data_IF_056007499629
#
_entry.id   IF_056007499629
#
_cell.length_a   1.000
_cell.length_b   1.000
_cell.length_c   1.000
_cell.angle_alpha   90.00
_cell.angle_beta   90.00
_cell.angle_gamma   90.00
#
_symmetry.space_group_name_H-M   'P 1'
#
loop_
_entity.id
_entity.type
_entity.pdbx_description
1 polymer ?
#
# COMPACT_ATOMS: atom_id res chain seq x y z
N UNK A 1 -34.27 -14.50 32.47
CA UNK A 1 -33.81 -15.60 32.33
C UNK A 1 -32.22 -14.80 31.80
N UNK A 2 -31.52 -14.98 32.73
CA UNK A 2 -29.67 -14.37 32.24
C UNK A 2 -29.50 -15.36 30.86
N UNK A 3 -29.13 -14.97 29.91
CA UNK A 3 -28.07 -16.08 29.20
C UNK A 3 -27.08 -15.72 29.75
N UNK A 4 -26.22 -16.93 30.35
CA UNK A 4 -25.01 -17.23 30.46
C UNK A 4 -24.12 -16.51 30.20
N UNK A 5 -22.45 -16.16 30.03
CA UNK A 5 -21.54 -15.95 29.33
C UNK A 5 -21.64 -17.12 28.08
N UNK A 6 -21.18 -16.28 27.00
CA UNK A 6 -20.88 -16.78 25.66
C UNK A 6 -19.93 -17.88 25.59
N UNK A 7 -19.96 -19.33 25.30
CA UNK A 7 -18.72 -19.96 25.26
C UNK A 7 -17.65 -19.82 25.30
N UNK A 8 -16.55 -19.44 25.63
CA UNK A 8 -15.05 -18.86 25.41
C UNK A 8 -14.53 -19.73 23.92
N UNK A 9 -14.70 -19.54 22.86
CA UNK A 9 -14.02 -19.99 21.67
C UNK A 9 -12.71 -20.51 21.74
N UNK A 10 -12.03 -21.41 21.80
CA UNK A 10 -10.90 -22.28 22.22
C UNK A 10 -9.89 -21.84 21.39
N UNK A 11 -10.13 -22.06 19.94
CA UNK A 11 -9.06 -21.26 19.17
C UNK A 11 -9.24 -20.02 18.28
N UNK A 12 -9.34 -18.95 18.45
CA UNK A 12 -9.28 -17.63 17.97
C UNK A 12 -8.99 -17.53 16.34
N UNK A 13 -7.68 -18.31 16.25
CA UNK A 13 -7.06 -18.61 14.77
C UNK A 13 -8.38 -19.36 13.76
N UNK A 14 -8.85 -20.37 14.08
CA UNK A 14 -9.58 -21.32 13.34
C UNK A 14 -11.15 -20.66 13.01
N UNK A 15 -11.40 -19.86 14.00
CA UNK A 15 -12.43 -19.06 14.06
C UNK A 15 -12.59 -18.18 12.82
N UNK A 16 -11.33 -17.42 13.11
CA UNK A 16 -10.79 -16.00 11.93
C UNK A 16 -11.24 -17.06 10.45
N UNK A 17 -10.45 -17.73 10.37
CA UNK A 17 -10.45 -18.68 9.05
C UNK A 17 -11.88 -19.26 8.62
N UNK A 18 -12.70 -19.78 9.40
CA UNK A 18 -13.70 -20.22 9.31
C UNK A 18 -14.82 -19.37 8.52
N UNK A 19 -14.40 -17.49 8.77
CA UNK A 19 -14.90 -16.28 8.49
C UNK A 19 -14.78 -15.59 7.26
N UNK A 20 -13.42 -16.31 6.70
CA UNK A 20 -12.95 -16.18 5.16
C UNK A 20 -13.68 -16.79 4.13
N UNK A 21 -13.54 -15.86 3.07
CA UNK A 21 -14.29 -16.37 1.31
C UNK A 21 -13.39 -17.63 1.34
N UNK A 22 -13.95 -18.13 0.90
CA UNK A 22 -14.01 -19.89 0.61
C UNK A 22 -14.34 -20.27 -0.76
N UNK A 23 -13.60 -21.07 -1.60
CA UNK A 23 -13.32 -21.22 -3.35
C UNK A 23 -13.04 -22.89 -2.95
N UNK A 24 -13.69 -23.40 -3.89
CA UNK A 24 -14.06 -24.76 -4.22
C UNK A 24 -12.71 -25.12 -5.28
N UNK A 25 -11.92 -25.76 -5.37
CA UNK A 25 -10.42 -25.96 -6.04
C UNK A 25 -10.37 -27.53 -6.04
N UNK A 26 -9.57 -28.44 -7.20
CA UNK A 26 -9.44 -29.34 -7.51
C UNK A 26 -7.89 -29.49 -7.22
N UNK A 27 -7.01 -30.56 -6.55
CA UNK A 27 -5.80 -30.45 -6.66
C UNK A 27 -5.20 -31.42 -7.68
N UNK A 28 -3.89 -30.71 -8.57
CA UNK A 28 -2.92 -30.97 -9.28
C UNK A 28 -2.06 -31.49 -9.35
N UNK A 29 -1.17 -31.78 -9.89
CA UNK A 29 0.23 -32.30 -9.83
C UNK A 29 0.98 -30.66 -10.14
N UNK A 30 0.68 -30.00 -10.58
CA UNK A 30 0.66 -28.24 -10.60
C UNK A 30 0.43 -27.59 -9.14
N UNK A 31 -0.22 -28.39 -8.55
CA UNK A 31 -0.78 -27.86 -7.14
C UNK A 31 -2.09 -27.16 -7.49
N UNK A 32 -2.43 -26.00 -6.82
CA UNK A 32 -3.88 -25.38 -6.94
C UNK A 32 -3.70 -24.64 -7.46
N UNK A 33 -4.74 -24.41 -8.99
CA UNK A 33 -5.30 -22.86 -9.57
C UNK A 33 -6.11 -21.90 -9.33
N UNK A 34 -5.51 -20.78 -8.55
CA UNK A 34 -6.95 -19.90 -8.34
C UNK A 34 -6.24 -18.77 -8.94
N UNK A 35 -7.42 -17.92 -9.83
CA UNK A 35 -7.36 -16.59 -10.19
C UNK A 35 -5.89 -16.15 -10.84
N UNK A 36 -5.95 -17.42 -11.38
CA UNK A 36 -4.42 -17.40 -12.65
C UNK A 36 -3.04 -17.57 -11.51
N UNK A 37 -3.19 -17.90 -10.77
CA UNK A 37 -2.05 -18.13 -9.88
C UNK A 37 -1.99 -19.57 -9.05
N UNK A 38 -0.69 -20.28 -9.05
CA UNK A 38 -0.20 -21.37 -8.56
C UNK A 38 -0.13 -21.10 -7.34
N UNK A 39 -0.54 -22.32 -6.49
CA UNK A 39 -0.18 -22.57 -5.49
C UNK A 39 -0.09 -23.72 -4.91
N UNK A 40 1.59 -24.00 -4.04
CA UNK A 40 1.84 -25.26 -4.15
C UNK A 40 2.37 -25.45 -2.73
N UNK A 41 2.03 -27.03 -1.78
CA UNK A 41 3.09 -27.18 -0.38
C UNK A 41 2.77 -28.59 -0.45
N UNK A 42 3.56 -29.13 0.13
CA UNK A 42 4.12 -30.81 0.36
C UNK A 42 2.35 -31.41 1.00
N UNK A 43 2.20 -30.47 1.55
CA UNK A 43 0.82 -31.22 2.42
C UNK A 43 -0.43 -31.46 1.05
N UNK A 44 -0.46 -30.70 -0.19
CA UNK A 44 -1.09 -31.38 -1.55
C UNK A 44 -1.13 -32.85 -1.87
N UNK A 45 0.47 -33.17 -1.93
CA UNK A 45 0.86 -34.11 -2.59
C UNK A 45 -0.05 -35.67 -2.71
N UNK A 46 -0.53 -35.73 -0.95
CA UNK A 46 -1.70 -37.25 -0.94
C UNK A 46 -3.05 -36.39 -1.46
N UNK A 47 -3.32 -35.56 -2.00
CA UNK A 47 -4.58 -34.85 -3.00
C UNK A 47 -4.59 -34.75 -4.08
N UNK A 48 -3.33 -35.01 -4.77
CA UNK A 48 -3.04 -35.04 -6.09
C UNK A 48 -3.97 -36.25 -6.39
N UNK A 49 -4.66 -35.52 -7.81
CA UNK A 49 -5.88 -36.78 -8.04
C UNK A 49 -6.78 -37.53 -7.35
N UNK A 50 -7.20 -37.06 -6.14
CA UNK A 50 -7.82 -37.43 -5.53
C UNK A 50 -9.60 -37.51 -6.24
N UNK A 51 -10.27 -38.42 -6.06
CA UNK A 51 -11.60 -38.84 -6.38
C UNK A 51 -12.56 -38.77 -5.55
N UNK A 52 -13.95 -38.06 -5.94
CA UNK A 52 -15.29 -38.36 -5.10
C UNK A 52 -15.91 -39.61 -4.82
N UNK A 53 -15.69 -40.33 -5.71
CA UNK A 53 -15.91 -42.22 -5.50
C UNK A 53 -15.21 -42.48 -6.24
N UNK A 54 -14.90 -43.91 -5.45
CA UNK A 54 -13.59 -45.29 -6.05
C UNK A 54 -14.25 -45.85 -7.77
N UNK A 55 -14.61 -45.17 -8.32
CA UNK A 55 -15.71 -45.56 -10.00
C UNK A 55 -14.56 -44.99 -10.74
N UNK A 56 -14.28 -45.21 -11.40
CA UNK A 56 -13.18 -45.04 -12.56
C UNK A 56 -13.65 -43.62 -13.23
N UNK A 57 -14.82 -43.48 -13.51
CA UNK A 57 -15.60 -42.50 -13.96
C UNK A 57 -16.12 -41.30 -12.65
N UNK A 58 -15.32 -41.35 -11.81
CA UNK A 58 -15.65 -40.19 -10.53
C UNK A 58 -15.16 -38.82 -11.33
N UNK A 59 -15.65 -37.70 -10.69
CA UNK A 59 -15.19 -36.39 -10.81
C UNK A 59 -13.81 -36.17 -9.89
N UNK A 60 -13.23 -35.18 -10.13
CA UNK A 60 -11.72 -35.10 -9.44
C UNK A 60 -12.56 -34.40 -8.38
N UNK A 61 -12.29 -34.86 -6.68
CA UNK A 61 -12.11 -33.86 -5.53
C UNK A 61 -12.40 -32.94 -5.83
N UNK A 62 -13.08 -32.13 -5.30
CA UNK A 62 -12.90 -30.52 -5.15
C UNK A 62 -12.59 -30.02 -3.29
N UNK A 63 -11.56 -29.64 -2.87
CA UNK A 63 -11.36 -28.90 -2.03
C UNK A 63 -11.72 -27.48 -1.10
N UNK A 64 -11.47 -27.47 -0.01
CA UNK A 64 -12.28 -25.67 0.60
C UNK A 64 -10.80 -25.28 0.64
N UNK A 65 -10.80 -24.00 -0.16
CA UNK A 65 -9.39 -23.27 0.09
C UNK A 65 -10.17 -21.83 0.76
N UNK A 66 -9.14 -21.44 1.93
CA UNK A 66 -9.58 -20.01 2.16
C UNK A 66 -8.61 -19.20 1.73
N UNK A 67 -8.85 -17.88 1.60
CA UNK A 67 -8.11 -16.68 1.07
C UNK A 67 -8.33 -15.20 2.34
N UNK A 68 -7.41 -14.65 2.67
CA UNK A 68 -7.29 -13.49 3.32
C UNK A 68 -7.12 -12.28 2.19
N UNK A 69 -7.90 -11.40 1.42
CA UNK A 69 -8.36 -10.55 0.55
C UNK A 69 -7.24 -9.74 0.76
N UNK A 70 -6.56 -9.23 1.82
CA UNK A 70 -5.69 -8.24 2.20
C UNK A 70 -4.05 -9.04 1.81
N UNK A 71 -4.06 -10.08 1.44
CA UNK A 71 -2.98 -11.21 1.02
C UNK A 71 -3.23 -12.18 0.83
N UNK A 72 -2.70 -12.04 -0.45
CA UNK A 72 -3.71 -13.12 -1.59
C UNK A 72 -2.23 -14.34 -1.73
N UNK A 73 -1.08 -13.90 -1.10
CA UNK A 73 0.38 -14.54 -0.97
C UNK A 73 0.43 -16.24 -0.74
N UNK A 74 -0.23 -16.59 0.73
CA UNK A 74 -0.99 -17.37 1.31
C UNK A 74 -2.58 -17.86 1.25
N UNK A 75 -2.92 -19.17 0.51
CA UNK A 75 -4.16 -19.42 1.06
C UNK A 75 -4.20 -20.77 1.55
N UNK A 76 -5.58 -21.18 2.41
CA UNK A 76 -5.50 -22.07 3.62
C UNK A 76 -6.60 -22.77 3.35
N UNK A 77 -5.81 -24.10 3.36
CA UNK A 77 -6.45 -25.57 2.79
C UNK A 77 -6.81 -26.33 4.03
N UNK A 78 -8.08 -26.48 3.55
CA UNK A 78 -8.75 -27.39 4.81
C UNK A 78 -8.55 -28.55 4.42
N UNK A 79 -7.60 -29.52 5.67
CA UNK A 79 -7.55 -30.73 5.25
C UNK A 79 -8.84 -31.68 5.81
N UNK A 80 -9.57 -32.51 5.18
CA UNK A 80 -10.44 -33.12 5.97
C UNK A 80 -10.17 -34.48 6.63
N UNK A 81 -9.14 -35.01 6.59
CA UNK A 81 -8.39 -35.72 7.57
C UNK A 81 -7.90 -35.22 8.80
N UNK A 82 -7.36 -33.93 9.21
CA UNK A 82 -7.06 -33.59 10.42
C UNK A 82 -7.99 -32.33 10.68
N UNK A 83 -8.71 -32.18 10.09
CA UNK A 83 -9.95 -31.51 10.60
C UNK A 83 -9.22 -30.02 10.43
N UNK A 84 -8.41 -29.54 9.96
CA UNK A 84 -7.60 -28.27 10.41
C UNK A 84 -6.86 -27.47 9.07
N UNK A 85 -6.17 -26.19 9.29
CA UNK A 85 -6.14 -25.16 8.14
C UNK A 85 -4.72 -25.47 8.20
N UNK A 86 -4.18 -25.47 6.65
CA UNK A 86 -2.59 -25.47 6.62
C UNK A 86 -2.51 -24.20 5.63
N UNK A 87 -1.17 -23.38 5.74
CA UNK A 87 -0.86 -22.38 4.55
C UNK A 87 -0.11 -23.24 3.38
N UNK A 88 -0.51 -22.61 2.55
CA UNK A 88 -0.44 -22.54 0.87
C UNK A 88 0.09 -21.51 0.43
N UNK A 89 1.57 -21.34 0.15
CA UNK A 89 1.99 -19.97 -0.45
C UNK A 89 1.90 -20.22 -1.96
N UNK A 90 2.28 -19.38 -3.02
CA UNK A 90 2.50 -19.56 -4.06
C UNK A 90 3.79 -20.40 -3.96
N UNK A 91 3.42 -20.86 -5.68
CA UNK A 91 4.21 -22.09 -5.98
C UNK A 91 5.68 -21.83 -6.19
N UNK A 92 6.07 -20.31 -6.45
CA UNK A 92 7.06 -19.70 -6.72
C UNK A 92 7.05 -18.34 -5.62
N UNK A 93 8.07 -18.77 -4.50
CA UNK A 93 7.92 -17.97 -3.23
C UNK A 93 8.41 -16.75 -3.53
N UNK A 94 9.18 -16.38 -4.42
CA UNK A 94 9.74 -15.29 -4.66
C UNK A 94 9.00 -14.34 -5.58
N UNK A 95 7.84 -14.42 -5.58
CA UNK A 95 6.86 -13.54 -5.71
C UNK A 95 5.94 -12.71 -4.78
N UNK A 96 6.39 -11.20 -4.67
CA UNK A 96 5.57 -10.25 -3.68
C UNK A 96 4.34 -10.68 -3.59
N UNK A 97 4.31 -10.75 -1.83
CA UNK A 97 2.69 -10.30 -1.45
C UNK A 97 1.77 -9.38 -2.17
N UNK A 98 0.51 -9.52 -3.02
CA UNK A 98 -0.38 -8.62 -3.48
C UNK A 98 -1.75 -9.00 -2.89
N UNK A 99 -2.27 -7.63 -2.74
CA UNK A 99 -3.29 -7.88 -1.86
C UNK A 99 -4.69 -8.38 -2.83
N UNK A 100 -6.06 -8.66 -2.60
CA UNK A 100 -6.76 -8.96 -3.56
C UNK A 100 -7.62 -7.78 -4.75
N UNK A 101 -7.28 -6.08 -4.05
CA UNK A 101 -7.60 -5.43 -4.96
C UNK A 101 -6.69 -4.81 -5.84
N UNK A 102 -5.04 -4.88 -5.71
CA UNK A 102 -4.03 -4.48 -6.95
C UNK A 102 -4.05 -5.71 -7.53
N UNK A 103 -4.47 -7.01 -7.51
CA UNK A 103 -4.59 -7.81 -8.25
C UNK A 103 -5.88 -7.86 -9.32
N UNK A 104 -6.83 -7.30 -8.76
CA UNK A 104 -8.08 -6.84 -9.35
C UNK A 104 -7.87 -5.79 -10.72
N UNK A 105 -6.92 -4.90 -10.29
CA UNK A 105 -6.55 -4.04 -10.90
C UNK A 105 -5.15 -4.21 -11.74
N UNK A 106 -4.72 -4.99 -11.92
CA UNK A 106 -3.76 -5.57 -12.38
C UNK A 106 -4.14 -6.14 -13.76
N UNK A 107 -5.21 -7.10 -13.38
CA UNK A 107 -6.09 -7.82 -14.11
C UNK A 107 -6.89 -6.97 -15.06
N UNK A 108 -7.63 -5.85 -14.92
CA UNK A 108 -7.82 -4.59 -15.78
C UNK A 108 -7.22 -4.04 -16.63
N UNK A 109 -6.03 -3.80 -16.08
CA UNK A 109 -4.94 -3.30 -16.80
C UNK A 109 -4.63 -4.15 -17.87
N UNK A 110 -4.50 -5.23 -17.82
CA UNK A 110 -4.21 -6.25 -18.77
C UNK A 110 -5.31 -6.92 -19.39
N UNK A 111 -6.15 -6.72 -19.00
CA UNK A 111 -7.69 -6.66 -20.14
C UNK A 111 -7.97 -5.78 -20.95
N UNK A 112 -7.37 -3.73 -20.55
CA UNK A 112 -7.76 -3.21 -21.57
C UNK A 112 -6.88 -2.93 -22.64
N UNK A 113 -4.96 -3.96 -22.06
CA UNK A 113 -3.88 -4.23 -22.92
C UNK A 113 -4.23 -5.57 -24.49
N UNK A 114 -5.58 -5.99 -24.01
CA UNK A 114 -5.69 -7.08 -25.24
C UNK A 114 -4.57 -8.01 -24.88
N UNK A 115 -3.81 -7.88 -23.68
CA UNK A 115 -2.95 -9.19 -23.27
C UNK A 115 -3.71 -10.68 -22.10
N UNK A 116 -3.09 -11.59 -22.97
CA UNK A 116 -3.03 -12.77 -22.43
C UNK A 116 -3.03 -12.61 -20.36
N UNK A 117 -4.03 -13.13 -20.16
CA UNK A 117 -3.92 -13.25 -18.30
C UNK A 117 -3.13 -14.41 -17.91
N UNK A 118 -2.24 -14.39 -17.48
CA UNK A 118 -0.92 -15.29 -17.12
C UNK A 118 -0.37 -15.03 -15.82
N UNK A 119 0.32 -15.89 -14.93
CA UNK A 119 0.80 -15.64 -13.78
C UNK A 119 2.24 -14.75 -14.21
N UNK A 120 2.90 -14.93 -15.17
CA UNK A 120 3.66 -13.95 -15.20
C UNK A 120 3.48 -12.59 -15.42
N UNK A 121 2.61 -12.74 -16.43
CA UNK A 121 2.06 -10.84 -16.76
C UNK A 121 1.56 -10.44 -15.88
N UNK A 122 0.77 -11.31 -14.83
CA UNK A 122 -0.09 -10.53 -13.52
C UNK A 122 1.53 -9.74 -12.87
N UNK A 123 2.19 -10.61 -12.46
CA UNK A 123 3.42 -10.04 -11.44
C UNK A 123 4.49 -8.90 -12.11
N UNK A 124 4.49 -9.23 -13.88
CA UNK A 124 5.18 -8.35 -14.33
C UNK A 124 4.38 -6.97 -14.73
N UNK A 125 3.00 -6.75 -14.47
CA UNK A 125 2.60 -5.37 -14.48
C UNK A 125 1.89 -5.13 -13.20
N UNK A 126 2.20 -5.67 -11.81
CA UNK A 126 2.41 -5.55 -10.77
C UNK A 126 3.45 -4.75 -10.58
N UNK A 127 4.91 -5.29 -10.99
CA UNK A 127 5.72 -4.59 -10.59
C UNK A 127 6.04 -3.36 -11.17
N UNK A 128 5.50 -3.14 -12.68
CA UNK A 128 5.60 -1.83 -13.41
C UNK A 128 4.70 -1.19 -12.48
N UNK A 129 3.56 -1.16 -11.79
CA UNK A 129 2.43 -0.18 -11.26
C UNK A 129 3.29 0.19 -10.29
N UNK A 130 4.13 -0.94 -9.04
CA UNK A 130 4.64 -0.72 -8.14
C UNK A 130 5.98 0.48 -8.45
N UNK A 131 7.17 0.15 -9.37
CA UNK A 131 7.63 1.21 -9.79
C UNK A 131 7.09 2.95 -10.29
N UNK A 132 5.85 2.61 -11.25
CA UNK A 132 5.49 3.87 -11.15
C UNK A 132 4.75 4.34 -9.76
N UNK A 133 4.39 4.24 -8.51
CA UNK A 133 4.11 4.24 -7.58
C UNK A 133 5.65 4.99 -6.83
N UNK A 134 6.05 4.31 -6.74
CA UNK A 134 7.94 4.27 -6.18
C UNK A 134 8.26 5.79 -6.51
N UNK A 135 8.14 6.23 -7.97
CA UNK A 135 8.71 7.41 -8.92
C UNK A 135 7.79 8.24 -8.66
N UNK A 136 6.81 7.92 -8.73
CA UNK A 136 5.98 9.17 -7.96
C UNK A 136 5.77 9.55 -6.60
N UNK A 137 6.34 8.67 -5.58
CA UNK A 137 6.39 8.50 -4.21
C UNK A 137 7.86 9.70 -4.21
N UNK A 138 8.93 9.06 -4.62
CA UNK A 138 10.49 9.75 -4.84
C UNK A 138 10.31 11.57 -5.22
N UNK A 139 9.29 11.70 -6.36
CA UNK A 139 9.10 13.26 -7.48
C UNK A 139 8.71 14.02 -6.00
N UNK A 140 7.34 13.75 -5.37
CA UNK A 140 6.46 14.16 -4.62
C UNK A 140 7.32 14.66 -3.08
N UNK A 141 8.02 13.47 -2.56
CA UNK A 141 8.93 14.24 -1.60
C UNK A 141 9.95 14.58 -1.87
N UNK A 142 10.89 14.51 -3.37
CA UNK A 142 11.79 15.48 -3.75
C UNK A 142 10.52 17.03 -3.99
N UNK A 143 9.93 17.44 -4.54
CA UNK A 143 9.57 18.62 -4.93
C UNK A 143 8.60 19.00 -3.23
N UNK A 144 8.16 18.50 -2.01
CA UNK A 144 8.00 19.03 -0.76
C UNK A 144 9.00 19.01 -0.37
N UNK A 145 10.83 18.62 0.06
CA UNK A 145 12.01 19.04 0.17
C UNK A 145 12.37 20.63 -0.62
N UNK A 146 12.27 20.39 -1.87
CA UNK A 146 12.08 21.62 -2.56
C UNK A 146 11.34 22.69 -1.71
N UNK A 147 10.21 22.84 -1.56
CA UNK A 147 9.52 23.93 -1.29
C UNK A 147 10.08 24.23 -0.25
N UNK A 148 9.53 23.49 1.10
CA UNK A 148 10.61 24.15 2.12
C UNK A 148 12.03 24.51 2.11
N UNK A 149 12.55 23.77 1.50
CA UNK A 149 14.03 24.75 1.44
C UNK A 149 13.73 26.48 0.82
N UNK A 150 12.78 26.37 -0.32
CA UNK A 150 12.67 27.56 -0.68
C UNK A 150 12.01 28.65 0.26
N UNK A 151 10.96 28.12 0.99
CA UNK A 151 10.39 28.79 2.01
C UNK A 151 11.35 29.00 3.38
N UNK A 152 11.91 28.28 3.67
CA UNK A 152 13.15 28.87 4.91
C UNK A 152 14.11 29.87 4.38
N UNK A 153 14.34 29.70 2.86
CA UNK A 153 15.10 30.63 1.90
C UNK A 153 14.51 32.24 2.49
N UNK A 154 13.49 32.26 1.89
CA UNK A 154 12.49 33.00 2.00
C UNK A 154 12.49 33.88 3.49
N UNK A 155 12.51 33.05 4.71
CA UNK A 155 12.03 33.29 5.39
C UNK A 155 13.10 33.53 6.54
N UNK A 156 14.76 33.38 5.91
CA UNK A 156 15.68 33.71 6.42
C UNK A 156 16.28 35.31 5.53
N UNK A 157 15.66 35.27 4.25
CA UNK A 157 15.70 36.58 3.29
C UNK A 157 15.33 37.56 3.98
N UNK A 158 13.92 37.26 4.64
CA UNK A 158 13.38 38.26 5.22
C UNK A 158 13.38 38.52 6.52
N UNK A 159 13.94 37.92 7.49
CA UNK A 159 14.87 38.43 8.38
C UNK A 159 15.95 38.60 8.72
N UNK A 160 16.63 38.70 7.60
CA UNK A 160 17.69 39.39 7.03
C UNK A 160 17.33 41.30 7.05
N UNK A 161 16.29 41.32 6.13
CA UNK A 161 15.73 42.33 5.40
C UNK A 161 15.38 43.19 6.19
N UNK A 162 14.40 42.63 7.59
CA UNK A 162 13.65 43.25 8.73
C UNK A 162 15.36 43.97 9.78
N UNK A 163 16.11 42.58 9.72
CA UNK A 163 17.32 43.39 10.24
C UNK A 163 18.26 44.59 9.93
N UNK A 164 18.32 44.60 8.66
CA UNK A 164 18.45 45.96 8.16
C UNK A 164 17.95 46.75 8.27
N UNK A 165 16.75 46.62 8.10
CA UNK A 165 15.56 48.32 7.93
C UNK A 165 15.74 48.43 9.43
N UNK A 166 15.64 47.63 10.76
CA UNK A 166 15.78 47.68 12.52
C UNK A 166 17.20 48.75 12.33
N UNK A 167 17.98 48.23 11.40
CA UNK A 167 19.76 49.19 12.25
C UNK A 167 19.67 50.43 11.13
N UNK A 168 18.84 51.22 9.96
CA UNK A 168 19.07 52.02 9.84
C UNK A 168 17.66 52.87 10.17
N UNK A 169 17.01 52.45 10.72
CA UNK A 169 16.02 53.24 11.76
C UNK A 169 16.75 53.67 12.90
N UNK A 170 17.72 52.85 13.49
CA UNK A 170 18.53 52.81 14.98
C UNK A 170 19.32 54.03 14.37
N UNK A 171 19.79 54.09 12.91
CA UNK A 171 20.83 55.24 12.60
C UNK A 171 20.33 56.04 12.47
N UNK A 172 19.39 56.15 12.04
CA UNK A 172 18.35 57.71 11.82
C UNK A 172 17.62 58.18 13.03
N UNK A 173 17.22 57.61 13.83
CA UNK A 173 17.24 58.23 15.47
C UNK A 173 18.45 58.97 16.41
N UNK A 174 19.84 58.38 15.86
CA UNK A 174 20.92 58.86 16.26
C UNK A 174 21.43 60.14 15.84
N UNK A 175 20.67 60.42 14.63
CA UNK A 175 21.13 61.88 13.86
C UNK A 175 20.44 63.13 14.66
N UNK A 176 21.10 63.56 15.45
CA UNK A 176 20.95 64.74 16.18
C UNK A 176 20.41 65.57 15.46
N UNK A 177 19.52 66.29 14.91
CA UNK A 177 18.62 67.07 14.13
C UNK A 177 18.87 68.34 14.86
N UNK A 178 19.71 69.31 13.97
CA UNK A 178 19.96 70.44 14.42
C UNK A 178 18.93 71.37 13.80
N UNK A 179 18.23 72.18 14.44
CA UNK A 179 16.90 73.08 14.41
C UNK A 179 17.69 73.84 13.23
N UNK A 180 16.71 73.78 12.26
CA UNK A 180 17.24 75.07 10.93
C UNK A 180 17.40 76.60 11.49
N UNK A 181 18.64 77.05 11.64
CA UNK A 181 18.96 78.54 11.87
C UNK A 181 17.47 79.29 10.98
N UNK A 182 17.01 80.28 11.97
CA UNK A 182 16.32 81.22 11.24
C UNK A 182 16.26 81.88 10.09
N UNK A 183 15.48 81.45 9.12
CA UNK A 183 15.24 81.98 7.77
C UNK A 183 14.97 83.78 8.04
N UNK A 184 15.55 84.77 7.72
CA UNK A 184 14.98 85.63 8.19
C UNK A 184 13.95 86.47 6.71
N UNK A 185 12.89 86.92 7.83
CA UNK A 185 11.92 87.08 7.44
C UNK A 185 11.72 88.58 6.59
N UNK A 186 12.78 88.66 5.75
CA UNK A 186 13.14 89.98 5.31
C UNK A 186 12.07 90.03 3.56
N UNK A 187 11.23 89.34 3.25
CA UNK A 187 10.56 89.34 2.13
C UNK A 187 9.34 89.56 1.84
N UNK A 188 8.79 90.70 3.59
CA UNK A 188 7.91 91.64 3.48
C UNK A 188 7.73 93.14 3.68
N UNK A 189 8.49 93.80 3.37
CA UNK A 189 8.80 95.25 3.16
C UNK A 189 9.05 95.75 1.64
N UNK A 190 8.22 95.66 0.74
CA UNK A 190 7.49 97.02 0.13
C UNK A 190 7.04 96.91 -0.99
#
# INVERSE_FOLDING_TARGET
MGTGLPPKLINERRVKLDFMPFFERTIQEYGVLIDHITYYSDILRKYIHSREDLTKYSKKQKFIFKRDPRDISIIYFYDPNVNDYFEIPYRDTSKPPISIWEFNEVVTKLSKQNITINENSIFEAYKEMENIELTAIRETKKLKRFSRLSDKRNENLHNSLRSIEENEIVKVTNLTIKPFEEIDDDAFTQ
#
